data_IF_509893896073
#
_entry.id   IF_509893896073
#
_cell.length_a   1.000
_cell.length_b   1.000
_cell.length_c   1.000
_cell.angle_alpha   90.00
_cell.angle_beta   90.00
_cell.angle_gamma   90.00
#
_symmetry.space_group_name_H-M   'P 1'
#
loop_
_entity.id
_entity.type
_entity.pdbx_description
1 polymer ?
#
# COMPACT_ATOMS: atom_id res chain seq x y z
N UNK A 1 -1.42 -81.42 -0.31
CA UNK A 1 -1.36 -80.80 0.77
C UNK A 1 -0.52 -79.81 1.10
N UNK A 2 0.19 -78.54 1.63
CA UNK A 2 -0.71 -77.93 2.46
C UNK A 2 -0.10 -76.72 2.05
N UNK A 3 -1.30 -75.68 2.22
CA UNK A 3 -1.10 -74.18 1.84
C UNK A 3 -0.36 -73.30 3.06
N UNK A 4 0.10 -72.55 2.88
CA UNK A 4 0.22 -71.31 3.93
C UNK A 4 0.74 -69.94 3.04
N UNK A 5 -0.12 -69.14 3.34
CA UNK A 5 -0.06 -67.55 2.70
C UNK A 5 -0.03 -66.76 4.14
N UNK A 6 1.10 -65.33 3.63
CA UNK A 6 0.49 -64.45 4.07
C UNK A 6 1.33 -63.29 3.02
N UNK A 7 0.12 -62.02 3.38
CA UNK A 7 0.16 -61.12 2.23
C UNK A 7 1.40 -60.22 2.70
N UNK A 8 1.43 -58.98 1.59
CA UNK A 8 2.57 -57.87 1.14
C UNK A 8 1.67 -56.52 1.93
N UNK A 9 2.66 -55.77 2.61
CA UNK A 9 2.01 -54.82 2.89
C UNK A 9 2.33 -53.89 1.68
N UNK A 10 1.58 -52.71 1.09
CA UNK A 10 2.62 -51.87 0.45
C UNK A 10 2.28 -50.22 1.64
N UNK A 11 3.32 -49.87 2.47
CA UNK A 11 3.01 -48.92 3.02
C UNK A 11 3.26 -47.35 2.04
N UNK A 12 2.48 -46.64 1.82
CA UNK A 12 2.25 -45.86 0.93
C UNK A 12 0.82 -45.28 1.01
N UNK A 13 0.72 -44.12 1.91
CA UNK A 13 -0.17 -42.80 2.46
C UNK A 13 -0.50 -42.31 1.14
N UNK A 14 -1.05 -42.50 0.55
CA UNK A 14 -1.54 -41.23 -1.07
C UNK A 14 -1.20 -39.86 0.14
N UNK A 15 -0.09 -39.07 -0.78
CA UNK A 15 -0.27 -37.29 0.10
C UNK A 15 -1.08 -36.59 -0.94
N UNK A 16 -2.09 -36.61 -0.29
CA UNK A 16 -3.25 -35.74 -0.97
C UNK A 16 -3.06 -34.75 -0.89
N UNK A 17 -2.25 -33.70 -1.49
CA UNK A 17 -1.54 -32.25 -1.20
C UNK A 17 -2.14 -31.74 -2.86
N UNK A 18 -3.19 -31.62 -3.86
CA UNK A 18 -3.80 -30.49 -4.30
C UNK A 18 -3.23 -29.55 -4.13
N UNK A 19 -2.33 -28.57 -4.29
CA UNK A 19 -2.70 -26.83 -3.85
C UNK A 19 -3.42 -26.41 -4.84
N UNK A 20 -4.17 -25.43 -4.05
CA UNK A 20 -5.38 -24.61 -4.44
C UNK A 20 -5.39 -24.56 -6.03
N UNK A 21 -6.10 -24.98 -6.87
CA UNK A 21 -6.14 -24.84 -8.46
C UNK A 21 -6.68 -22.79 -8.20
N UNK A 22 -5.78 -22.53 -9.43
CA UNK A 22 -5.97 -20.70 -9.38
C UNK A 22 -7.34 -20.44 -9.71
N UNK A 23 -8.01 -21.24 -9.85
CA UNK A 23 -9.46 -20.58 -9.82
C UNK A 23 -10.10 -20.74 -8.86
N UNK A 24 -9.51 -21.39 -7.48
CA UNK A 24 -9.93 -20.61 -6.18
C UNK A 24 -9.64 -19.21 -5.68
N UNK A 25 -8.34 -18.69 -6.48
CA UNK A 25 -7.74 -17.60 -5.81
C UNK A 25 -8.78 -16.82 -6.16
N UNK A 26 -8.98 -16.49 -7.67
CA UNK A 26 -9.79 -16.11 -8.20
C UNK A 26 -11.00 -15.76 -7.71
N UNK A 27 -11.65 -16.89 -7.44
CA UNK A 27 -12.90 -16.67 -7.00
C UNK A 27 -12.87 -15.98 -5.23
N UNK A 28 -12.14 -16.53 -4.52
CA UNK A 28 -11.90 -15.92 -3.51
C UNK A 28 -11.60 -14.56 -3.39
N UNK A 29 -10.88 -13.97 -4.23
CA UNK A 29 -10.13 -12.68 -4.48
C UNK A 29 -11.92 -11.81 -4.62
N UNK A 30 -12.45 -12.44 -5.67
CA UNK A 30 -14.07 -11.43 -5.80
C UNK A 30 -14.64 -11.79 -4.24
N UNK A 31 -15.23 -12.88 -3.72
CA UNK A 31 -15.63 -12.75 -2.03
C UNK A 31 -14.97 -12.03 -1.01
N UNK A 32 -13.79 -11.65 -1.27
CA UNK A 32 -12.96 -10.74 0.13
C UNK A 32 -13.18 -9.27 -0.95
N UNK A 33 -13.00 -8.83 -2.68
CA UNK A 33 -13.54 -7.22 -2.76
C UNK A 33 -14.60 -7.41 -2.34
N UNK A 34 -16.01 -8.27 -2.30
CA UNK A 34 -17.30 -7.84 -2.23
C UNK A 34 -17.41 -7.85 -0.65
N UNK A 35 -16.77 -7.73 0.08
CA UNK A 35 -16.72 -7.39 2.02
C UNK A 35 -15.79 -6.19 1.72
N UNK A 36 -14.76 -5.96 1.38
CA UNK A 36 -13.71 -5.33 1.69
C UNK A 36 -14.16 -3.71 1.22
N UNK A 37 -14.20 -3.78 -0.54
CA UNK A 37 -14.36 -2.70 -0.77
C UNK A 37 -15.85 -1.56 -0.64
N UNK A 38 -16.73 -2.02 -0.08
CA UNK A 38 -17.86 -1.15 0.86
C UNK A 38 -17.55 -0.22 1.85
N UNK A 39 -16.43 -1.31 2.75
CA UNK A 39 -15.66 -0.90 4.12
C UNK A 39 -14.79 -0.02 3.73
N UNK A 40 -14.23 -0.02 2.92
CA UNK A 40 -12.98 0.89 2.06
C UNK A 40 -13.94 2.15 1.84
N UNK A 41 -14.48 2.00 1.02
CA UNK A 41 -15.74 3.21 0.56
C UNK A 41 -16.49 4.22 1.41
N UNK A 42 -17.14 3.07 2.85
CA UNK A 42 -17.80 4.06 3.36
C UNK A 42 -16.77 4.65 4.51
N UNK A 43 -15.53 4.56 4.72
CA UNK A 43 -14.62 5.17 4.98
C UNK A 43 -13.73 6.23 4.39
N UNK A 44 -14.75 6.74 3.21
CA UNK A 44 -14.11 8.01 2.08
C UNK A 44 -12.48 7.49 1.68
N UNK A 45 -12.23 6.29 1.37
CA UNK A 45 -11.52 5.78 0.55
C UNK A 45 -11.60 4.97 -0.66
N UNK A 46 -10.59 4.33 -1.68
CA UNK A 46 -10.72 3.93 -2.44
C UNK A 46 -9.77 2.37 -2.93
N UNK A 47 -10.49 1.82 -2.74
CA UNK A 47 -9.84 -0.04 -2.94
C UNK A 47 -8.74 0.09 -4.39
N UNK A 48 -7.88 0.31 -3.90
CA UNK A 48 -6.86 0.81 -5.24
C UNK A 48 -6.70 -0.81 -5.95
N UNK A 49 -6.46 -1.69 -4.82
CA UNK A 49 -5.59 -3.35 -5.21
C UNK A 49 -6.03 -3.98 -4.13
N UNK A 50 -6.44 -5.57 -4.66
CA UNK A 50 -6.76 -6.49 -3.39
C UNK A 50 -6.05 -7.67 -3.97
N UNK A 51 -4.93 -8.00 -3.09
CA UNK A 51 -4.28 -9.58 -3.73
C UNK A 51 -3.92 -10.21 -2.29
N UNK A 52 -4.67 -11.76 -3.07
CA UNK A 52 -4.40 -13.12 -1.84
C UNK A 52 -3.21 -13.86 -2.21
N UNK A 53 -1.88 -14.37 -1.89
CA UNK A 53 -0.97 -14.55 -1.76
C UNK A 53 -0.62 -16.00 -1.02
N UNK A 54 0.29 -16.69 -0.97
CA UNK A 54 0.36 -18.03 0.36
C UNK A 54 1.82 -17.81 0.64
N UNK A 55 2.60 -17.24 1.60
CA UNK A 55 3.44 -17.40 2.54
C UNK A 55 3.27 -18.86 3.63
N UNK A 56 3.87 -19.67 2.99
CA UNK A 56 4.03 -20.97 3.19
C UNK A 56 2.96 -21.49 4.26
N UNK A 57 2.78 -21.44 5.41
CA UNK A 57 1.27 -22.04 5.89
C UNK A 57 0.42 -21.26 5.82
N UNK A 58 0.07 -19.98 5.79
CA UNK A 58 -0.81 -19.08 5.82
C UNK A 58 -1.10 -17.80 4.64
N UNK A 59 -2.24 -17.34 4.84
CA UNK A 59 -2.63 -16.55 3.41
C UNK A 59 -1.94 -15.24 3.89
N UNK A 60 -1.75 -14.45 2.79
CA UNK A 60 -1.39 -13.06 2.91
C UNK A 60 -2.65 -12.36 2.23
N UNK A 61 -3.43 -11.45 2.85
CA UNK A 61 -4.41 -10.99 2.35
C UNK A 61 -3.59 -9.32 2.11
N UNK A 62 -3.69 -8.65 0.67
CA UNK A 62 -3.01 -7.65 0.50
C UNK A 62 -3.60 -6.58 0.20
N UNK A 63 -4.25 -5.03 0.77
CA UNK A 63 -5.18 -4.35 0.50
C UNK A 63 -4.26 -3.39 -0.03
N UNK A 64 -4.88 -2.60 -0.95
CA UNK A 64 -4.28 -1.22 -1.22
C UNK A 64 -5.18 -0.09 -1.07
N UNK A 65 -5.26 0.74 -0.27
CA UNK A 65 -5.81 1.75 -0.30
C UNK A 65 -5.61 3.40 -0.78
N UNK A 66 -6.21 4.07 -0.73
CA UNK A 66 -5.72 5.65 -1.43
C UNK A 66 -6.52 6.30 -1.47
N UNK A 67 -6.75 7.78 -1.50
CA UNK A 67 -7.67 9.12 -1.95
C UNK A 67 -6.83 9.78 -2.96
N UNK A 68 -7.39 10.69 -3.29
CA UNK A 68 -6.54 11.71 -3.85
C UNK A 68 -5.97 13.04 -3.30
N UNK A 69 -6.26 13.03 -1.88
CA UNK A 69 -5.23 13.77 -1.19
C UNK A 69 -4.25 12.77 -0.90
N UNK A 70 -3.69 11.34 -1.06
CA UNK A 70 -3.11 10.22 0.49
C UNK A 70 -3.66 9.94 1.14
N UNK A 71 -3.24 9.09 2.02
CA UNK A 71 -3.67 8.66 3.29
C UNK A 71 -2.48 8.79 4.12
N UNK A 72 -2.82 9.16 5.34
CA UNK A 72 -1.74 9.12 6.40
C UNK A 72 -1.64 7.50 7.38
N UNK A 73 -1.14 7.19 8.32
CA UNK A 73 -0.63 6.07 8.75
C UNK A 73 -1.98 6.13 9.91
N UNK A 74 -2.08 7.25 10.34
CA UNK A 74 -3.56 6.84 11.48
C UNK A 74 -5.15 6.37 10.61
N UNK A 75 -4.72 6.75 9.55
CA UNK A 75 -6.05 6.33 8.65
C UNK A 75 -5.59 5.00 8.15
N UNK A 76 -4.58 4.46 7.32
CA UNK A 76 -4.15 2.93 7.36
C UNK A 76 -4.92 2.18 8.31
N UNK A 77 -4.17 2.89 9.62
CA UNK A 77 -4.39 2.00 10.33
C UNK A 77 -6.52 1.87 11.18
N UNK A 78 -6.88 2.91 11.00
CA UNK A 78 -8.30 2.60 11.19
C UNK A 78 -8.79 1.70 10.17
N UNK A 79 -8.56 1.86 8.68
CA UNK A 79 -9.18 1.08 7.42
C UNK A 79 -8.83 -0.18 7.80
N UNK A 80 -7.27 -0.63 8.19
CA UNK A 80 -7.19 -1.79 8.43
C UNK A 80 -8.03 -2.14 9.97
N UNK A 81 -8.13 -1.83 10.93
CA UNK A 81 -9.11 -2.39 11.85
C UNK A 81 -10.94 -2.51 11.31
N UNK A 82 -11.19 -1.51 10.42
CA UNK A 82 -12.82 -1.63 9.83
C UNK A 82 -12.74 -3.10 8.90
N UNK A 83 -11.76 -3.01 8.46
CA UNK A 83 -11.82 -4.39 7.22
C UNK A 83 -11.34 -5.21 8.35
N UNK A 84 -10.80 -5.49 9.21
CA UNK A 84 -10.49 -6.49 9.81
C UNK A 84 -11.79 -6.85 10.66
N UNK A 85 -12.46 -6.38 11.32
CA UNK A 85 -13.64 -6.73 11.61
C UNK A 85 -15.03 -6.53 10.64
N UNK A 86 -14.98 -6.56 9.65
CA UNK A 86 -15.80 -6.92 8.30
C UNK A 86 -15.34 -8.15 8.17
N UNK A 87 -14.56 -8.19 7.61
CA UNK A 87 -13.75 -9.77 7.32
C UNK A 87 -14.12 -10.92 8.70
N UNK A 88 -14.21 -10.78 10.08
CA UNK A 88 -14.32 -11.90 10.96
C UNK A 88 -16.17 -12.09 10.91
N UNK A 89 -17.00 -10.70 10.78
CA UNK A 89 -18.40 -10.52 10.52
C UNK A 89 -18.91 -11.50 9.34
N UNK A 90 -18.03 -11.09 8.20
CA UNK A 90 -18.40 -12.18 7.16
C UNK A 90 -18.04 -13.78 7.07
N UNK A 91 -17.51 -14.12 7.69
CA UNK A 91 -17.23 -15.31 8.38
C UNK A 91 -17.70 -15.93 8.85
N UNK A 92 -18.41 -15.12 10.29
CA UNK A 92 -19.16 -15.80 11.20
C UNK A 92 -20.85 -16.06 10.24
N UNK A 93 -20.98 -15.29 9.37
CA UNK A 93 -22.18 -15.68 8.53
C UNK A 93 -22.19 -16.20 7.37
N UNK A 94 -21.04 -16.65 6.51
CA UNK A 94 -21.00 -16.38 5.35
C UNK A 94 -20.19 -18.01 4.95
N UNK A 95 -19.34 -18.49 5.78
CA UNK A 95 -18.17 -19.65 6.13
C UNK A 95 -17.34 -19.11 5.16
N UNK A 96 -15.86 -20.03 5.30
CA UNK A 96 -14.58 -19.70 5.28
C UNK A 96 -14.29 -18.91 4.62
N UNK A 97 -14.24 -17.63 4.42
CA UNK A 97 -14.23 -16.69 3.09
C UNK A 97 -12.44 -16.91 2.66
N UNK A 98 -11.32 -17.03 3.71
CA UNK A 98 -10.29 -17.32 3.54
C UNK A 98 -9.49 -18.92 4.64
N UNK A 99 -9.67 -19.70 3.74
CA UNK A 99 -9.39 -21.06 4.41
C UNK A 99 -7.90 -20.76 5.09
N UNK A 100 -8.13 -21.21 6.35
CA UNK A 100 -7.33 -20.87 7.49
C UNK A 100 -6.93 -19.48 7.58
N UNK A 101 -5.58 -19.71 8.66
CA UNK A 101 -5.03 -18.43 9.23
C UNK A 101 -4.09 -17.53 7.90
N UNK A 102 -4.66 -16.79 8.19
CA UNK A 102 -4.31 -15.39 7.24
C UNK A 102 -3.70 -14.13 8.09
N UNK A 103 -2.59 -13.09 7.08
CA UNK A 103 -2.49 -12.22 7.56
C UNK A 103 -3.00 -11.33 6.53
N UNK A 104 -3.61 -10.01 7.31
CA UNK A 104 -3.82 -9.02 6.61
C UNK A 104 -2.81 -8.08 6.49
N UNK A 105 -2.85 -7.48 5.42
CA UNK A 105 -1.30 -5.90 5.34
C UNK A 105 -2.41 -4.99 4.52
N UNK A 106 -2.41 -3.76 5.34
CA UNK A 106 -3.34 -2.51 4.42
C UNK A 106 -1.79 -1.76 4.82
N UNK A 107 -2.04 -1.03 3.17
CA UNK A 107 -0.92 0.11 2.18
C UNK A 107 -1.25 1.04 1.79
N UNK A 108 -0.74 1.77 1.69
CA UNK A 108 -1.08 2.67 0.00
C UNK A 108 -0.19 2.17 -0.91
N UNK A 109 -0.39 2.62 -2.08
CA UNK A 109 -0.08 2.54 -3.24
C UNK A 109 1.41 3.21 -2.89
N UNK A 110 2.64 2.46 -4.01
CA UNK A 110 3.78 3.12 -3.81
C UNK A 110 3.65 3.94 -5.32
N UNK A 111 4.83 5.16 -5.50
CA UNK A 111 5.06 5.76 -6.91
C UNK A 111 5.38 4.61 -7.64
N UNK A 112 5.69 3.75 -7.98
CA UNK A 112 5.94 3.14 -9.17
C UNK A 112 4.84 2.87 -9.97
N UNK A 113 3.39 2.69 -9.69
CA UNK A 113 1.82 2.06 -10.29
C UNK A 113 2.24 3.04 -11.89
N UNK A 114 1.60 2.29 -12.58
CA UNK A 114 0.83 3.49 -13.33
C UNK A 114 -0.08 3.80 -13.38
N UNK A 115 0.40 5.15 -14.30
CA UNK A 115 -1.33 6.39 -14.00
C UNK A 115 -1.80 5.78 -15.03
N UNK A 116 -3.43 5.25 -14.96
CA UNK A 116 -4.20 4.74 -15.80
C UNK A 116 -5.79 4.97 -15.20
N UNK A 117 -5.83 5.33 -14.43
CA UNK A 117 -6.92 5.99 -14.22
C UNK A 117 -7.66 7.42 -13.98
N UNK A 118 -8.46 8.56 -13.72
CA UNK A 118 -8.25 9.60 -13.49
C UNK A 118 -7.66 10.07 -12.17
N UNK A 119 -8.45 8.81 -11.36
CA UNK A 119 -7.75 9.46 -9.56
C UNK A 119 -6.45 9.19 -9.59
N UNK A 120 -5.87 8.36 -10.71
CA UNK A 120 -4.08 8.19 -10.03
C UNK A 120 -3.35 9.28 -10.48
N UNK A 121 -4.15 10.16 -11.63
CA UNK A 121 -3.56 11.15 -12.19
C UNK A 121 -4.08 12.83 -11.37
N UNK A 122 -4.94 12.39 -10.51
CA UNK A 122 -5.23 13.54 -9.63
C UNK A 122 -4.21 13.43 -7.91
N UNK A 123 -4.46 12.65 -7.87
CA UNK A 123 -3.31 12.34 -6.53
C UNK A 123 -1.58 12.68 -7.45
N UNK A 124 -1.60 12.62 -8.71
CA UNK A 124 0.01 12.78 -8.54
C UNK A 124 -0.26 14.29 -9.00
N UNK A 125 -1.07 15.29 -8.94
CA UNK A 125 -0.85 16.71 -9.11
C UNK A 125 1.05 17.20 -8.61
N UNK A 126 1.49 18.06 -8.64
CA UNK A 126 2.64 18.14 -8.67
C UNK A 126 3.48 17.63 -8.94
N UNK A 127 3.49 15.79 -9.48
CA UNK A 127 4.72 15.41 -9.78
C UNK A 127 4.91 15.34 -11.09
N UNK A 128 6.72 14.98 -11.30
CA UNK A 128 7.01 14.79 -12.91
C UNK A 128 6.58 13.39 -13.43
N UNK A 129 5.79 13.42 -14.45
CA UNK A 129 5.47 12.41 -15.05
C UNK A 129 6.01 11.75 -16.37
N UNK A 130 6.43 10.48 -16.78
CA UNK A 130 6.64 9.92 -18.18
C UNK A 130 5.24 9.56 -18.25
N UNK A 131 4.80 9.82 -20.06
CA UNK A 131 3.61 8.98 -20.76
C UNK A 131 3.77 8.79 -21.78
N UNK A 132 3.33 7.74 -22.49
CA UNK A 132 3.35 7.80 -24.18
C UNK A 132 2.18 8.62 -24.46
N UNK A 133 2.63 9.39 -25.09
CA UNK A 133 0.95 10.25 -26.22
C UNK A 133 0.68 9.54 -27.47
N UNK A 134 -0.60 9.21 -27.80
CA UNK A 134 -1.14 8.41 -29.14
C UNK A 134 -0.64 9.62 -30.35
N UNK A 135 -0.19 9.37 -31.31
CA UNK A 135 0.17 9.80 -32.08
C UNK A 135 -1.00 10.89 -33.01
N UNK A 136 -2.03 11.06 -33.09
CA UNK A 136 -3.63 11.95 -33.06
C UNK A 136 -3.18 13.14 -32.26
N UNK A 137 -2.59 12.92 -31.12
CA UNK A 137 -2.83 14.63 -30.64
C UNK A 137 -1.29 15.47 -30.82
N UNK A 138 -1.81 16.59 -30.56
CA UNK A 138 -0.52 17.62 -31.13
C UNK A 138 -0.16 17.95 -29.71
N UNK A 139 1.60 18.13 -29.83
CA UNK A 139 1.71 18.88 -28.67
C UNK A 139 1.75 20.00 -28.36
N UNK A 140 1.83 20.94 -27.31
CA UNK A 140 1.82 22.64 -27.46
C UNK A 140 3.22 22.60 -27.91
N UNK A 141 3.14 23.85 -28.63
CA UNK A 141 3.91 24.50 -29.19
C UNK A 141 4.91 24.06 -30.98
N UNK A 142 3.82 23.37 -30.94
CA UNK A 142 4.52 22.56 -32.40
C UNK A 142 3.08 22.73 -33.27
N UNK A 143 3.09 23.77 -34.13
CA UNK A 143 2.40 24.00 -35.84
C UNK A 143 3.05 23.26 -36.81
N UNK A 144 2.49 21.97 -37.14
CA UNK A 144 2.77 21.63 -38.29
C UNK A 144 2.37 20.09 -38.61
N UNK A 145 3.14 18.94 -39.25
CA UNK A 145 2.33 17.80 -39.70
C UNK A 145 2.11 16.93 -38.59
N UNK A 146 0.69 16.60 -37.83
CA UNK A 146 0.82 15.46 -36.75
C UNK A 146 1.76 14.62 -37.27
N UNK A 147 2.88 13.97 -35.90
CA UNK A 147 3.57 12.92 -36.00
C UNK A 147 2.56 12.04 -36.44
N UNK A 148 3.27 10.92 -37.24
CA UNK A 148 2.73 9.72 -37.34
C UNK A 148 2.64 8.65 -36.43
N UNK A 149 2.42 8.68 -34.74
CA UNK A 149 2.98 7.58 -34.06
C UNK A 149 2.99 8.28 -32.68
N UNK A 150 2.85 6.89 -31.92
CA UNK A 150 2.82 7.27 -30.40
C UNK A 150 4.43 7.84 -29.61
N UNK A 151 4.14 8.59 -28.89
CA UNK A 151 5.64 9.21 -28.35
C UNK A 151 5.40 9.54 -27.18
N UNK A 152 6.84 9.88 -26.27
CA UNK A 152 6.77 10.12 -24.95
C UNK A 152 7.09 11.49 -24.91
N UNK A 153 6.25 11.67 -23.58
CA UNK A 153 6.21 13.11 -23.21
C UNK A 153 6.40 12.62 -21.38
N UNK A 154 7.38 13.71 -21.16
CA UNK A 154 7.43 13.79 -19.94
C UNK A 154 7.17 15.61 -19.02
N UNK A 155 6.46 15.53 -18.16
CA UNK A 155 6.14 16.99 -18.11
C UNK A 155 5.19 16.73 -16.36
N UNK A 156 5.22 17.91 -15.72
CA UNK A 156 4.35 17.78 -14.76
C UNK A 156 3.02 18.33 -14.40
N UNK A 157 2.14 17.30 -13.55
CA UNK A 157 0.94 17.09 -13.77
C UNK A 157 0.42 18.48 -12.57
N UNK A 158 0.05 19.71 -13.17
CA UNK A 158 -0.46 20.93 -12.79
C UNK A 158 -1.85 20.73 -12.30
N UNK A 159 -2.45 20.07 -12.93
CA UNK A 159 -4.18 20.08 -12.77
C UNK A 159 -4.69 18.50 -13.42
N UNK A 160 -5.62 17.86 -12.66
CA UNK A 160 -6.15 16.41 -13.27
C UNK A 160 -7.51 16.16 -12.55
N UNK A 161 -8.62 16.15 -13.80
CA UNK A 161 -10.05 15.89 -13.07
C UNK A 161 -10.75 14.54 -14.22
N UNK A 162 -12.03 14.23 -14.17
CA UNK A 162 -12.33 13.00 -14.42
C UNK A 162 -12.45 12.87 -16.11
N UNK A 163 -12.04 14.19 -16.93
CA UNK A 163 -11.66 14.22 -18.39
C UNK A 163 -10.58 13.96 -18.63
N UNK A 164 -9.51 15.04 -17.82
CA UNK A 164 -8.75 14.54 -18.74
C UNK A 164 -7.12 14.89 -17.55
N UNK A 165 -6.16 15.95 -18.16
CA UNK A 165 -4.59 15.93 -17.26
C UNK A 165 -4.32 17.17 -17.63
N UNK A 166 -3.55 17.95 -17.04
CA UNK A 166 -2.88 19.25 -17.80
C UNK A 166 -1.34 19.01 -17.04
N UNK A 167 -0.49 19.13 -18.19
CA UNK A 167 0.46 18.77 -18.16
C UNK A 167 1.88 20.05 -18.44
N UNK A 168 2.90 20.15 -17.67
CA UNK A 168 3.39 21.12 -17.64
C UNK A 168 4.67 20.96 -18.35
N UNK A 169 5.39 20.90 -19.77
CA UNK A 169 7.03 20.83 -20.25
C UNK A 169 7.17 21.69 -20.69
N UNK A 170 8.69 21.54 -21.00
CA UNK A 170 9.50 23.18 -21.57
C UNK A 170 9.05 23.45 -22.80
N UNK A 171 8.03 23.06 -23.63
CA UNK A 171 7.24 23.89 -24.76
C UNK A 171 6.03 24.47 -23.94
N UNK A 172 5.70 24.12 -22.48
CA UNK A 172 4.60 24.67 -21.98
C UNK A 172 3.19 23.88 -21.38
N UNK A 173 2.30 24.70 -20.87
CA UNK A 173 1.03 23.68 -20.86
C UNK A 173 0.02 23.37 -21.75
N UNK A 174 -0.02 22.08 -21.47
CA UNK A 174 -1.17 21.51 -22.21
C UNK A 174 -1.80 20.63 -21.80
N UNK A 175 -3.48 20.12 -21.92
CA UNK A 175 -4.58 19.28 -21.73
C UNK A 175 -4.26 18.69 -22.39
N UNK A 176 -4.50 17.62 -21.74
CA UNK A 176 -4.55 16.19 -22.75
C UNK A 176 -5.88 15.14 -22.17
N UNK A 177 -6.58 14.41 -22.82
CA UNK A 177 -8.10 13.39 -22.54
C UNK A 177 -6.81 12.51 -22.47
N UNK A 178 -7.51 11.50 -21.26
CA UNK A 178 -7.02 10.52 -20.70
C UNK A 178 -7.05 9.35 -22.18
N UNK A 179 -8.09 9.52 -23.03
CA UNK A 179 -8.07 8.74 -24.10
C UNK A 179 -6.98 8.97 -25.41
N UNK A 180 -6.38 9.68 -25.17
CA UNK A 180 -4.70 10.20 -25.83
C UNK A 180 -3.54 9.67 -25.26
N UNK A 181 -3.89 9.47 -24.15
CA UNK A 181 -2.40 8.91 -23.08
C UNK A 181 -2.59 7.10 -23.01
N UNK A 182 -1.12 6.71 -22.66
CA UNK A 182 -0.91 5.38 -22.01
C UNK A 182 -1.05 5.80 -21.04
N UNK A 183 0.04 4.60 -20.08
CA UNK A 183 -0.04 4.35 -18.79
C UNK A 183 1.19 5.65 -18.56
N UNK A 184 0.71 6.42 -17.76
CA UNK A 184 2.05 7.14 -16.91
C UNK A 184 2.76 6.51 -16.05
N UNK A 185 3.90 7.04 -16.07
CA UNK A 185 4.98 6.62 -15.12
C UNK A 185 5.29 7.79 -14.09
N UNK A 186 5.25 8.03 -13.20
CA UNK A 186 5.70 9.05 -11.77
C UNK A 186 6.96 8.96 -12.09
N UNK A 187 7.96 10.18 -12.11
CA UNK A 187 9.43 9.86 -12.10
C UNK A 187 9.97 10.59 -10.69
N UNK A 188 11.18 9.75 -10.31
CA UNK A 188 11.26 10.13 -8.73
C UNK A 188 12.46 11.66 -8.88
N UNK A 189 12.25 12.72 -8.21
CA UNK A 189 13.15 13.86 -7.99
C UNK A 189 13.88 13.77 -7.09
N UNK A 190 15.11 13.64 -6.82
CA UNK A 190 15.96 13.57 -5.81
C UNK A 190 16.30 14.79 -5.87
N UNK A 191 15.83 16.05 -5.22
CA UNK A 191 16.21 16.95 -4.87
C UNK A 191 17.33 17.48 -3.87
N UNK A 192 18.85 17.33 -4.05
CA UNK A 192 19.51 17.32 -2.76
C UNK A 192 18.96 18.34 -1.33
N UNK A 193 18.87 17.84 -0.23
CA UNK A 193 18.54 19.01 0.82
C UNK A 193 19.49 20.04 0.94
N UNK A 194 20.78 20.63 -0.03
CA UNK A 194 21.19 21.80 0.15
C UNK A 194 20.46 22.64 -0.53
N UNK A 195 19.43 22.59 -1.43
CA UNK A 195 18.36 23.60 -1.75
C UNK A 195 17.27 23.77 -1.41
N UNK A 196 16.78 23.29 -0.25
CA UNK A 196 15.92 23.91 0.92
C UNK A 196 16.96 24.80 2.38
N UNK A 197 16.22 25.72 1.68
CA UNK A 197 16.87 26.76 2.43
C UNK A 197 17.44 26.46 4.18
N UNK A 198 18.13 26.79 4.39
CA UNK A 198 18.85 26.54 5.55
C UNK A 198 17.27 26.63 7.26
N UNK A 199 16.81 25.75 7.70
CA UNK A 199 15.70 26.01 8.59
C UNK A 199 16.22 27.23 9.07
N UNK A 200 15.45 28.11 9.69
CA UNK A 200 15.34 29.67 10.64
C UNK A 200 15.54 28.90 11.80
N UNK A 201 17.02 28.41 12.99
CA UNK A 201 16.75 27.92 13.45
C UNK A 201 16.50 29.27 15.13
N UNK A 202 15.37 29.21 14.92
CA UNK A 202 15.15 30.12 16.38
C UNK A 202 14.51 28.79 16.85
N UNK A 203 16.18 27.96 17.70
CA UNK A 203 15.47 27.23 18.80
C UNK A 203 16.12 28.51 19.75
N UNK A 204 15.16 29.11 20.98
CA UNK A 204 15.47 29.65 21.92
C UNK A 204 15.91 28.82 22.68
N UNK A 205 17.53 28.92 23.18
CA UNK A 205 18.10 28.13 23.60
C UNK A 205 17.69 28.99 25.17
N UNK A 206 16.63 28.71 25.82
CA UNK A 206 16.26 29.02 27.15
C UNK A 206 16.91 27.53 27.96
N UNK A 207 18.25 28.10 28.80
CA UNK A 207 19.40 27.47 29.46
C UNK A 207 18.58 27.22 31.44
N UNK A 208 17.75 26.08 30.90
CA UNK A 208 17.09 25.65 32.30
C UNK A 208 17.78 24.42 33.02
N UNK A 209 19.24 25.45 33.98
CA UNK A 209 19.70 24.62 34.87
C UNK A 209 19.43 24.49 36.37
N UNK A 210 18.54 23.65 35.84
CA UNK A 210 18.31 23.14 36.95
C UNK A 210 19.48 21.84 37.77
N UNK A 211 20.15 22.53 39.10
CA UNK A 211 20.89 22.19 39.70
C UNK A 211 20.27 20.65 40.26
N UNK A 212 20.79 19.92 40.26
CA UNK A 212 20.61 18.42 40.59
C UNK A 212 21.94 17.87 42.11
N UNK A 213 21.25 18.89 43.11
CA UNK A 213 22.02 18.56 43.96
C UNK A 213 21.98 17.24 44.80
N UNK A 214 23.21 16.59 44.42
CA UNK A 214 23.44 15.39 44.97
C UNK A 214 24.30 15.36 46.32
N UNK A 215 22.82 15.70 47.53
CA UNK A 215 23.12 15.56 48.64
C UNK A 215 23.42 13.37 48.91
N UNK A 216 24.49 12.72 48.95
CA UNK A 216 24.35 11.75 50.03
C UNK A 216 24.40 11.75 50.95
N UNK A 217 23.63 11.74 51.99
CA UNK A 217 23.83 11.40 53.55
C UNK A 217 22.62 10.25 54.06
N UNK A 218 23.03 8.92 54.09
CA UNK A 218 22.53 7.90 54.48
C UNK A 218 23.59 6.84 55.51
N UNK A 219 24.79 7.46 56.09
CA UNK A 219 25.14 6.92 57.10
C UNK A 219 24.29 6.14 57.97
N UNK A 220 24.61 4.60 57.85
CA UNK A 220 24.47 3.62 59.08
C UNK A 220 23.59 3.45 60.36
N UNK A 221 23.32 2.12 60.51
CA UNK A 221 23.35 1.05 62.01
C UNK A 221 21.67 1.62 62.82
N UNK A 222 20.97 0.51 62.79
CA UNK A 222 20.73 0.07 63.93
C UNK A 222 20.05 -1.84 63.89
N UNK A 223 20.62 -2.76 64.09
CA UNK A 223 19.88 -3.59 65.23
C UNK A 223 18.59 -3.66 65.70
N UNK A 224 18.22 -4.92 64.71
CA UNK A 224 17.06 -5.57 65.29
C UNK A 224 16.88 -7.22 66.07
N UNK A 225 17.06 -7.71 66.99
CA UNK A 225 17.49 -8.40 67.39
C UNK A 225 16.04 -9.95 67.30
N UNK A 226 16.62 -10.93 67.06
CA UNK A 226 16.33 -12.54 67.18
C UNK A 226 15.54 -12.75 68.52
N UNK A 227 14.38 -12.97 67.80
CA UNK A 227 13.40 -14.24 68.77
C UNK A 227 11.95 -14.60 68.29
N UNK A 228 11.92 -15.85 68.40
CA UNK A 228 11.30 -17.02 68.26
C UNK A 228 9.74 -16.93 68.29
N UNK A 229 9.40 -17.83 66.89
CA UNK A 229 8.73 -19.10 67.59
C UNK A 229 7.76 -19.89 66.25
#
# INVERSE_FOLDING_TARGET
>A
MTQRGRATRPTGRPRDAAGPRGGDLAARRTRLRAVIEPVVNDAGYDLEDLSVSRAGRRHVVRVMVDTDGGIDLDAVADVSRAVSAALDAAEETGGDIVAGEYQLEVSSPGVDRPLTLPRHWRRNVGRLVKVTVRGAAALPGQRGEQPAGDRQLTGRVVAADDEGVHLETDDGCAAWAYAQLGPGRVQVEFTRLAELGEPDDEFDDADDSDDIDDSDDIDDEDDVEDEER
#
